data_IF_510582387355
#
_entry.id   IF_510582387355
#
_cell.length_a   1.000
_cell.length_b   1.000
_cell.length_c   1.000
_cell.angle_alpha   90.00
_cell.angle_beta   90.00
_cell.angle_gamma   90.00
#
_symmetry.space_group_name_H-M   'P 1'
#
loop_
_entity.id
_entity.type
_entity.pdbx_description
1 polymer ?
#
# COMPACT_ATOMS: atom_id res chain seq x y z
N UNK A 1 7.79 -0.85 4.68
CA UNK A 1 6.44 -1.20 4.33
C UNK A 1 5.31 -1.83 5.93
N UNK A 2 4.28 -1.31 6.05
CA UNK A 2 3.31 -1.83 7.02
C UNK A 2 2.41 -1.34 7.85
N UNK A 3 2.72 0.61 7.73
CA UNK A 3 1.65 1.35 7.83
C UNK A 3 1.36 1.30 9.47
N UNK A 4 -0.12 1.31 9.65
CA UNK A 4 -0.80 1.50 10.83
C UNK A 4 -0.53 -0.28 12.04
N UNK A 5 0.08 -1.26 10.97
CA UNK A 5 0.72 -2.09 11.93
C UNK A 5 1.82 -2.41 12.45
N UNK A 6 2.76 -1.09 12.02
CA UNK A 6 3.91 -0.47 13.21
C UNK A 6 3.68 -0.30 14.31
N UNK A 7 2.85 0.49 14.07
CA UNK A 7 2.42 2.11 14.78
C UNK A 7 1.06 1.42 15.96
N UNK A 8 0.73 0.40 16.12
CA UNK A 8 0.21 -0.33 17.13
C UNK A 8 0.78 -1.01 18.27
N UNK A 9 0.80 -0.46 19.42
CA UNK A 9 1.28 -1.17 20.80
C UNK A 9 0.54 -1.88 21.55
N UNK A 10 1.21 -2.95 22.00
CA UNK A 10 0.46 -3.73 22.99
C UNK A 10 0.25 -5.18 22.60
N UNK A 11 -0.24 -5.59 23.59
CA UNK A 11 -1.17 -7.11 23.75
C UNK A 11 -2.68 -7.50 22.42
N UNK A 12 -2.78 -6.25 22.27
CA UNK A 12 -4.14 -6.16 20.63
C UNK A 12 -4.10 -7.20 19.69
N UNK A 13 -4.64 -8.09 19.46
CA UNK A 13 -5.29 -8.93 18.54
C UNK A 13 -5.67 -8.46 17.65
N UNK A 14 -5.68 -9.24 15.81
CA UNK A 14 -6.79 -9.02 15.24
C UNK A 14 -7.97 -9.24 15.50
N UNK A 15 -8.74 -8.19 15.18
CA UNK A 15 -10.13 -9.08 15.23
C UNK A 15 -10.41 -10.19 14.18
N UNK A 16 -9.52 -9.97 12.86
CA UNK A 16 -9.77 -11.11 11.96
C UNK A 16 -8.58 -12.29 11.99
N UNK A 17 -8.50 -13.50 11.57
CA UNK A 17 -7.85 -14.99 11.57
C UNK A 17 -6.60 -13.90 10.55
N UNK A 18 -5.24 -14.71 10.69
CA UNK A 18 -4.16 -14.03 10.35
C UNK A 18 -4.07 -14.49 9.26
N UNK A 19 -4.77 -15.97 8.67
CA UNK A 19 -4.78 -17.07 7.57
C UNK A 19 -5.91 -15.73 6.30
N UNK A 20 -6.78 -14.63 6.79
CA UNK A 20 -7.24 -14.01 6.06
C UNK A 20 -6.71 -12.42 5.81
N UNK A 21 -5.91 -12.34 6.44
CA UNK A 21 -5.23 -11.11 6.10
C UNK A 21 -3.76 -11.52 4.81
N UNK A 22 -3.71 -12.63 4.50
CA UNK A 22 -2.77 -13.26 4.00
C UNK A 22 -2.51 -12.31 2.24
N UNK A 23 -1.70 -12.19 1.62
CA UNK A 23 -1.20 -11.70 0.36
C UNK A 23 -1.70 -13.38 -0.90
N UNK A 24 -1.62 -13.05 -1.99
CA UNK A 24 -1.52 -13.91 -3.28
C UNK A 24 -0.33 -14.68 -3.09
N UNK A 25 -0.10 -15.88 -2.73
CA UNK A 25 1.64 -16.66 -3.41
C UNK A 25 2.42 -16.60 -1.91
N UNK A 26 1.76 -16.18 -0.86
CA UNK A 26 2.80 -16.38 0.34
C UNK A 26 1.70 -16.64 1.58
N UNK A 27 1.62 -18.14 2.01
CA UNK A 27 0.81 -18.19 3.05
C UNK A 27 1.72 -17.39 4.43
N UNK A 28 0.20 -17.19 5.15
CA UNK A 28 0.65 -16.36 6.59
C UNK A 28 1.50 -17.44 7.25
N UNK A 29 0.97 -18.43 7.36
CA UNK A 29 1.88 -19.42 8.67
C UNK A 29 3.41 -19.96 7.72
N UNK A 30 3.95 -19.87 6.94
CA UNK A 30 5.39 -20.06 6.43
C UNK A 30 5.75 -19.14 6.78
N UNK A 31 5.98 -17.41 6.69
CA UNK A 31 6.39 -16.61 7.10
C UNK A 31 6.20 -16.17 8.56
N UNK A 32 5.41 -16.42 9.47
CA UNK A 32 5.22 -16.25 10.64
C UNK A 32 5.70 -17.72 11.72
N UNK A 33 6.95 -17.66 12.04
CA UNK A 33 7.74 -18.45 12.47
C UNK A 33 6.68 -19.63 13.42
N UNK A 34 5.95 -20.50 13.26
CA UNK A 34 5.04 -21.55 13.19
C UNK A 34 5.19 -21.30 15.43
N UNK A 35 4.69 -20.46 15.58
CA UNK A 35 4.38 -20.48 16.88
C UNK A 35 2.71 -20.76 17.29
N UNK A 36 2.83 -22.22 17.17
CA UNK A 36 1.76 -22.70 17.32
C UNK A 36 0.72 -22.65 18.78
N UNK A 37 0.25 -21.38 18.20
CA UNK A 37 -1.14 -20.44 19.12
C UNK A 37 -1.95 -21.98 18.86
N UNK A 38 -2.69 -21.73 19.90
CA UNK A 38 -4.17 -23.28 19.77
C UNK A 38 -5.48 -22.78 18.87
N UNK A 39 -5.57 -23.83 18.18
CA UNK A 39 -6.14 -23.62 17.03
C UNK A 39 -7.27 -22.60 17.00
N UNK A 40 -8.04 -22.59 18.11
CA UNK A 40 -9.18 -22.23 18.76
C UNK A 40 -8.59 -20.69 18.69
N UNK A 41 -7.92 -20.09 18.75
CA UNK A 41 -7.53 -18.31 17.78
C UNK A 41 -6.57 -17.85 17.60
N UNK A 42 -6.64 -18.13 16.26
CA UNK A 42 -5.41 -17.91 15.07
C UNK A 42 -5.55 -16.24 14.65
N UNK A 43 -5.72 -15.44 15.70
CA UNK A 43 -5.42 -14.06 15.68
C UNK A 43 -4.19 -13.79 15.93
N UNK A 44 -3.88 -12.76 14.56
CA UNK A 44 -2.49 -12.25 14.50
C UNK A 44 -2.36 -11.23 15.74
N UNK A 45 -1.01 -10.70 16.30
CA UNK A 45 -0.32 -9.81 16.81
C UNK A 45 -0.57 -9.01 15.88
N UNK A 46 -0.28 -7.44 15.93
CA UNK A 46 -0.31 -6.15 14.67
C UNK A 46 1.59 -6.47 14.31
N UNK A 47 2.43 -7.23 15.63
CA UNK A 47 3.80 -7.40 14.65
C UNK A 47 3.90 -7.98 13.93
N UNK A 48 3.33 -9.70 13.90
CA UNK A 48 3.52 -10.78 13.10
C UNK A 48 2.89 -10.25 12.02
N UNK A 49 1.29 -9.47 11.70
CA UNK A 49 0.72 -8.72 10.37
C UNK A 49 1.94 -7.63 9.99
N UNK A 50 2.52 -7.06 11.00
CA UNK A 50 3.61 -6.19 10.38
C UNK A 50 4.68 -6.43 9.69
N UNK A 51 5.18 -7.94 10.28
CA UNK A 51 6.46 -8.41 9.56
C UNK A 51 6.17 -9.13 8.48
N UNK A 52 4.73 -9.77 8.72
CA UNK A 52 4.44 -10.55 7.46
C UNK A 52 4.46 -9.75 6.18
N UNK A 53 3.74 -8.51 6.41
CA UNK A 53 3.45 -7.29 4.88
C UNK A 53 5.25 -7.38 4.41
N UNK A 54 5.97 -6.94 5.72
CA UNK A 54 7.54 -6.43 5.11
C UNK A 54 8.01 -7.58 4.40
N UNK A 55 8.03 -8.58 5.23
CA UNK A 55 8.74 -9.68 4.12
C UNK A 55 8.25 -10.10 2.96
N UNK A 56 7.01 -10.18 2.60
CA UNK A 56 6.08 -10.23 1.56
C UNK A 56 6.55 -9.20 0.70
N UNK A 57 6.79 -7.60 0.66
CA UNK A 57 7.59 -7.19 -0.10
C UNK A 57 9.10 -7.21 -0.63
N UNK A 58 9.64 -7.70 0.49
CA UNK A 58 11.05 -8.41 0.61
C UNK A 58 10.92 -9.32 -0.60
N UNK A 59 10.23 -10.98 -0.68
CA UNK A 59 9.99 -11.81 -0.80
C UNK A 59 9.68 -11.53 -2.61
N UNK A 60 8.61 -10.74 -2.88
CA UNK A 60 8.09 -10.20 -3.92
C UNK A 60 9.02 -9.35 -4.86
N UNK A 61 10.10 -8.59 -4.56
CA UNK A 61 11.48 -7.88 -5.05
C UNK A 61 10.54 -6.47 -4.79
N UNK A 62 9.36 -6.05 -4.27
CA UNK A 62 8.71 -5.02 -4.38
C UNK A 62 9.57 -3.75 -3.73
N UNK A 63 10.48 -4.28 -2.80
CA UNK A 63 11.39 -2.92 -2.72
C UNK A 63 11.20 -1.77 -3.63
N UNK A 64 11.68 -1.94 -4.72
CA UNK A 64 11.89 -0.91 -5.18
C UNK A 64 11.37 -0.18 -5.87
N UNK A 65 9.75 -0.44 -5.40
CA UNK A 65 8.58 0.63 -5.33
C UNK A 65 8.38 1.64 -4.19
N UNK A 66 8.69 1.56 -3.17
CA UNK A 66 8.94 2.14 -1.90
C UNK A 66 10.11 3.35 -1.88
N UNK A 67 8.94 4.44 -1.19
CA UNK A 67 10.37 5.45 -0.77
C UNK A 67 9.83 5.88 0.43
N UNK A 68 10.89 5.64 0.92
CA UNK A 68 10.68 6.50 2.55
C UNK A 68 10.83 8.10 2.98
N UNK A 69 10.22 8.50 3.90
CA UNK A 69 10.42 9.71 3.78
C UNK A 69 9.85 10.67 3.35
N UNK A 70 8.78 10.23 2.58
CA UNK A 70 8.59 11.09 1.22
C UNK A 70 7.27 11.42 1.63
N UNK A 71 6.17 12.79 1.46
CA UNK A 71 4.84 12.91 1.89
C UNK A 71 4.68 13.54 0.61
N UNK A 72 3.33 12.97 -0.07
CA UNK A 72 2.91 13.46 -1.26
C UNK A 72 1.79 14.40 -0.70
N UNK A 73 2.39 16.08 -0.88
CA UNK A 73 1.42 17.30 -0.72
C UNK A 73 0.50 17.23 -2.00
N UNK A 74 0.17 17.11 -2.85
CA UNK A 74 -0.99 17.18 -3.94
C UNK A 74 -0.88 16.40 -5.09
N UNK A 75 -2.03 15.78 -5.63
CA UNK A 75 -1.94 14.87 -7.06
C UNK A 75 -2.87 16.17 -7.85
N UNK A 76 -2.67 16.22 -8.43
CA UNK A 76 -3.56 16.79 -10.11
C UNK A 76 -4.02 15.88 -11.37
N UNK A 77 -5.05 16.18 -11.53
CA UNK A 77 -5.18 15.20 -12.81
C UNK A 77 -4.08 15.95 -13.85
N UNK A 78 -3.47 15.17 -14.59
CA UNK A 78 -2.74 15.56 -16.13
C UNK A 78 -3.54 15.68 -17.27
N UNK A 79 -3.87 17.26 -17.13
CA UNK A 79 -4.82 17.63 -18.31
C UNK A 79 -3.53 17.65 -19.50
N UNK A 80 -3.45 16.50 -20.37
CA UNK A 80 -2.60 16.95 -21.61
C UNK A 80 -3.51 17.33 -22.21
N UNK A 81 -3.17 19.12 -22.47
CA UNK A 81 -3.95 19.54 -23.80
C UNK A 81 -3.56 19.00 -25.32
N UNK A 82 -4.95 18.78 -25.65
CA UNK A 82 -5.17 18.52 -27.36
C UNK A 82 -4.74 20.37 -27.05
N UNK A 83 -3.48 20.68 -27.86
CA UNK A 83 -3.11 21.72 -28.51
C UNK A 83 -4.30 22.32 -29.71
N UNK A 84 -5.37 22.75 -29.00
CA UNK A 84 -6.38 23.69 -30.77
C UNK A 84 -5.34 24.69 -30.66
N UNK A 85 -4.94 24.29 -32.27
CA UNK A 85 -4.33 25.32 -33.28
C UNK A 85 -5.34 26.07 -33.67
N UNK A 86 -6.00 26.82 -32.88
CA UNK A 86 -7.15 27.75 -33.67
C UNK A 86 -6.47 29.09 -33.81
N UNK A 87 -6.56 28.97 -35.15
CA UNK A 87 -5.82 29.79 -35.90
C UNK A 87 -6.47 31.43 -35.68
N UNK A 88 -5.25 32.02 -35.08
CA UNK A 88 -5.14 33.63 -35.37
C UNK A 88 -5.93 34.02 -36.67
N UNK A 89 -7.33 34.25 -36.81
CA UNK A 89 -7.15 34.76 -38.43
C UNK A 89 -7.75 36.80 -37.49
N UNK A 90 -7.52 37.73 -37.64
CA UNK A 90 -7.80 38.91 -37.25
C UNK A 90 -8.71 39.15 -38.33
N UNK A 91 -9.67 39.81 -37.91
CA UNK A 91 -10.38 40.73 -38.67
C UNK A 91 -10.78 41.80 -38.09
N UNK A 92 -9.81 42.69 -38.04
CA UNK A 92 -10.21 44.23 -38.11
C UNK A 92 -11.35 45.08 -39.17
N UNK A 93 -12.74 44.95 -39.01
CA UNK A 93 -13.57 45.71 -40.12
C UNK A 93 -13.73 47.45 -39.50
N UNK A 94 -13.29 48.01 -40.14
CA UNK A 94 -13.52 49.45 -39.75
C UNK A 94 -14.36 49.97 -40.88
N UNK A 95 -15.94 50.58 -40.69
CA UNK A 95 -17.06 50.99 -41.47
C UNK A 95 -17.77 51.93 -40.16
#
# INVERSE_FOLDING_TARGET
PGGAWHAMEGSMLTISLGIWMELPGVNYRDLTNGKRRDVTSDRATPEEISTYYRDYVKLKGLQKNFVDNTYVTSIQKLCRGHKAEDLENGHTDKG
#
